data_IF_005838354338
#
_entry.id   IF_005838354338
#
_cell.length_a   1.000
_cell.length_b   1.000
_cell.length_c   1.000
_cell.angle_alpha   90.00
_cell.angle_beta   90.00
_cell.angle_gamma   90.00
#
_symmetry.space_group_name_H-M   'P 1'
#
loop_
_entity.id
_entity.type
_entity.pdbx_description
1 polymer ?
#
# COMPACT_ATOMS: atom_id res chain seq x y z
N UNK A 1 6.02 -20.66 2.79
CA UNK A 1 6.04 -19.21 2.22
C UNK A 1 6.86 -18.52 2.74
N UNK A 2 7.51 -17.80 2.11
CA UNK A 2 9.01 -16.75 3.00
C UNK A 2 8.35 -15.39 2.32
N UNK A 3 8.60 -14.15 3.77
CA UNK A 3 8.81 -13.04 3.23
C UNK A 3 8.91 -12.46 2.87
N UNK A 4 10.11 -13.49 1.47
CA UNK A 4 10.53 -12.57 0.49
C UNK A 4 10.05 -12.71 -0.72
N UNK A 5 9.14 -13.80 -1.14
CA UNK A 5 8.15 -14.18 -1.84
C UNK A 5 6.79 -13.46 -1.63
N UNK A 6 6.23 -13.07 -0.62
CA UNK A 6 5.38 -11.59 -0.62
C UNK A 6 5.62 -10.69 -0.68
N UNK A 7 7.20 -10.68 -0.50
CA UNK A 7 7.55 -8.66 -0.42
C UNK A 7 7.98 -8.76 -2.57
N UNK A 8 8.58 -9.73 -3.01
CA UNK A 8 8.30 -9.69 -4.92
C UNK A 8 6.87 -9.71 -5.01
N UNK A 9 6.01 -10.11 -4.95
CA UNK A 9 4.14 -10.54 -5.22
C UNK A 9 3.68 -8.75 -5.35
N UNK A 10 4.08 -8.26 -3.78
CA UNK A 10 3.55 -7.07 -3.87
C UNK A 10 4.24 -5.97 -4.71
N UNK A 11 5.75 -6.26 -4.63
CA UNK A 11 6.40 -5.38 -5.84
C UNK A 11 5.90 -5.51 -7.49
N UNK A 12 5.62 -6.73 -7.93
CA UNK A 12 4.95 -6.86 -9.41
C UNK A 12 3.63 -6.01 -9.48
N UNK A 13 2.89 -6.78 -8.26
CA UNK A 13 1.54 -5.94 -8.24
C UNK A 13 1.21 -4.07 -8.49
N UNK A 14 2.12 -3.43 -7.28
CA UNK A 14 2.33 -2.53 -7.50
C UNK A 14 2.91 -2.11 -8.71
N UNK A 15 3.88 -2.55 -9.47
CA UNK A 15 4.02 -1.84 -10.84
C UNK A 15 2.73 -1.83 -11.85
N UNK A 16 2.22 -2.91 -11.71
CA UNK A 16 1.22 -3.40 -12.79
C UNK A 16 0.10 -2.61 -12.19
N UNK A 17 -0.22 -2.31 -11.31
CA UNK A 17 -1.82 -1.49 -10.68
C UNK A 17 -1.19 -0.27 -10.71
N UNK A 18 -0.63 0.20 -9.88
CA UNK A 18 0.20 1.78 -9.81
C UNK A 18 0.80 1.98 -10.93
N UNK A 19 1.40 1.04 -11.20
CA UNK A 19 2.38 2.17 -12.16
C UNK A 19 3.75 2.33 -11.68
N UNK A 20 4.00 2.33 -10.23
CA UNK A 20 4.90 2.94 -9.47
C UNK A 20 5.29 1.94 -7.96
N UNK A 21 6.87 1.74 -7.34
CA UNK A 21 6.47 1.13 -6.33
C UNK A 21 5.89 1.26 -5.23
N UNK A 22 5.59 0.56 -4.37
CA UNK A 22 4.60 0.95 -2.86
C UNK A 22 5.58 0.69 -1.86
N UNK A 23 5.50 0.97 -0.76
CA UNK A 23 6.52 0.74 0.58
C UNK A 23 5.24 0.00 1.08
N UNK A 24 6.11 -1.49 1.06
CA UNK A 24 4.92 -2.27 2.85
C UNK A 24 5.21 -1.43 3.75
N UNK A 25 4.13 -1.30 4.57
CA UNK A 25 4.28 -0.79 6.25
C UNK A 25 4.04 -1.72 7.24
N UNK A 26 2.95 -3.06 7.01
CA UNK A 26 2.58 -3.93 7.54
C UNK A 26 2.36 -5.48 6.44
N UNK A 27 2.94 -6.47 7.88
CA UNK A 27 2.58 -7.70 7.12
C UNK A 27 1.80 -8.39 8.00
N UNK A 28 0.66 -9.30 7.97
CA UNK A 28 0.11 -9.85 8.80
C UNK A 28 -0.32 -11.51 8.15
N UNK A 29 0.45 -12.66 9.10
CA UNK A 29 -0.01 -13.95 8.83
C UNK A 29 -1.66 -14.24 9.37
N UNK A 30 -2.47 -14.88 8.44
CA UNK A 30 -3.63 -15.16 9.31
C UNK A 30 -4.27 -16.48 8.39
N UNK A 31 -4.33 -17.63 9.33
CA UNK A 31 -4.89 -18.58 8.96
C UNK A 31 -4.38 -19.43 7.35
N UNK A 32 -3.01 -19.18 7.46
CA UNK A 32 -1.75 -19.31 6.15
C UNK A 32 -2.24 -18.44 4.71
N UNK A 33 -2.80 -17.40 4.91
CA UNK A 33 -3.29 -16.16 3.94
C UNK A 33 -2.32 -15.07 4.74
N UNK A 34 -2.21 -14.24 4.17
CA UNK A 34 -1.50 -12.82 4.43
C UNK A 34 -2.30 -11.44 3.84
N UNK A 35 -2.01 -10.77 4.68
CA UNK A 35 -2.83 -9.57 4.63
C UNK A 35 -1.50 -8.69 4.66
N UNK A 36 -1.34 -7.95 3.70
CA UNK A 36 -0.51 -6.59 3.35
C UNK A 36 -0.76 -5.55 3.61
N UNK A 37 0.00 -4.61 4.52
CA UNK A 37 -0.33 -3.46 4.13
C UNK A 37 0.62 -2.17 3.06
N UNK A 38 0.10 -1.39 2.13
CA UNK A 38 1.27 -0.90 1.60
C UNK A 38 1.00 0.95 1.47
N UNK A 39 1.80 1.70 1.09
CA UNK A 39 1.89 3.04 0.67
C UNK A 39 2.30 2.98 -0.76
N UNK A 40 1.38 3.77 -0.94
CA UNK A 40 1.73 4.70 -2.46
C UNK A 40 1.51 6.32 -2.74
N UNK A 41 2.53 6.30 -3.32
CA UNK A 41 3.17 8.00 -3.68
C UNK A 41 1.63 8.29 -4.74
N UNK A 42 1.07 9.25 -4.47
CA UNK A 42 0.41 9.64 -6.12
C UNK A 42 1.10 11.13 -6.08
N UNK A 43 1.44 10.97 -7.33
CA UNK A 43 1.89 12.19 -8.26
C UNK A 43 0.85 12.93 -9.26
N UNK A 44 0.44 13.63 -8.97
CA UNK A 44 -0.68 14.23 -9.48
C UNK A 44 0.04 15.43 -10.45
N UNK A 45 0.39 15.57 -11.24
CA UNK A 45 0.60 16.33 -12.54
C UNK A 45 0.44 17.86 -12.22
N UNK A 46 -0.99 17.96 -11.93
CA UNK A 46 -1.51 19.21 -11.40
C UNK A 46 -0.97 19.30 -9.90
N UNK A 47 -0.54 18.91 -8.77
CA UNK A 47 -0.33 19.35 -7.30
C UNK A 47 0.96 19.72 -7.56
N UNK A 48 2.12 19.12 -8.68
CA UNK A 48 3.32 19.70 -8.88
C UNK A 48 2.96 21.55 -9.01
N UNK A 49 2.40 21.53 -10.12
CA UNK A 49 2.16 23.33 -10.47
C UNK A 49 1.73 23.73 -9.58
N UNK A 50 1.01 23.35 -8.41
CA UNK A 50 0.29 23.96 -7.29
C UNK A 50 0.78 24.30 -6.06
N UNK A 51 2.17 23.64 -5.99
CA UNK A 51 3.30 23.08 -4.97
C UNK A 51 2.48 22.58 -3.67
N UNK A 52 1.25 21.63 -4.00
CA UNK A 52 0.39 21.16 -3.02
C UNK A 52 1.48 19.90 -2.74
N UNK A 53 1.26 19.45 -1.30
CA UNK A 53 2.35 18.13 -1.07
C UNK A 53 1.64 16.85 -1.67
N UNK A 54 2.49 16.09 -2.04
CA UNK A 54 2.21 14.78 -2.10
C UNK A 54 1.26 14.37 -1.70
N UNK A 55 0.31 13.39 -2.07
CA UNK A 55 -0.49 12.15 -1.05
C UNK A 55 -0.19 11.10 -0.60
N UNK A 56 -0.49 10.52 -0.17
CA UNK A 56 0.30 8.33 0.46
C UNK A 56 -0.99 8.63 0.02
N UNK A 57 -1.35 7.03 -0.28
CA UNK A 57 -2.44 6.29 -0.30
C UNK A 57 -2.33 5.07 0.55
N UNK A 58 -2.92 4.86 1.35
CA UNK A 58 -2.51 3.70 2.04
C UNK A 58 -3.90 2.44 1.67
N UNK A 59 -3.41 1.23 1.53
CA UNK A 59 -3.68 -0.01 0.94
C UNK A 59 -3.69 -1.10 1.81
N UNK A 60 -4.80 -2.68 2.01
CA UNK A 60 -4.66 -3.38 2.63
C UNK A 60 -4.74 -4.55 0.89
N UNK A 61 -3.72 -5.48 1.17
CA UNK A 61 -4.27 -6.07 0.20
C UNK A 61 -4.22 -7.99 0.81
N UNK A 62 -4.80 -8.57 0.30
CA UNK A 62 -5.18 -10.01 0.92
C UNK A 62 -4.63 -11.02 0.00
N UNK A 63 -3.68 -11.68 0.01
CA UNK A 63 -2.57 -12.75 -0.71
C UNK A 63 -3.53 -14.22 0.13
N UNK A 64 -3.32 -15.03 -0.93
CA UNK A 64 -3.74 -16.54 -0.86
C UNK A 64 -2.36 -17.10 -0.44
N UNK A 65 -1.90 -18.55 0.00
CA UNK A 65 -1.10 -19.15 0.14
C UNK A 65 0.10 -19.73 -0.55
N UNK A 66 0.01 -19.09 -2.02
CA UNK A 66 0.57 -19.10 -3.02
C UNK A 66 1.26 -17.90 -3.60
N UNK A 67 1.02 -16.66 -2.91
CA UNK A 67 1.54 -15.12 -3.22
C UNK A 67 0.65 -14.45 -3.85
N UNK A 68 -0.56 -15.43 -4.33
CA UNK A 68 -1.92 -14.45 -5.42
C UNK A 68 -2.26 -13.52 -5.00
N UNK A 69 -2.73 -12.60 -5.54
CA UNK A 69 -3.87 -11.81 -5.06
C UNK A 69 -5.02 -11.95 -5.42
N UNK A 70 -5.39 -11.42 -3.86
CA UNK A 70 -7.17 -12.08 -3.85
C UNK A 70 -7.78 -11.08 -3.99
N UNK A 71 -7.81 -10.02 -3.26
CA UNK A 71 -8.10 -8.38 -3.18
C UNK A 71 -7.20 -7.38 -2.46
N UNK A 72 -7.67 -6.39 -3.23
CA UNK A 72 -7.05 -5.18 -2.58
C UNK A 72 -7.86 -4.04 -2.61
N UNK A 73 -7.89 -3.24 -1.25
CA UNK A 73 -8.53 -1.79 -1.23
C UNK A 73 -8.39 -0.47 -0.18
N UNK A 74 -8.70 0.37 -0.75
CA UNK A 74 -7.85 1.43 -0.23
C UNK A 74 -8.42 1.58 1.12
N UNK A 75 -7.50 1.77 2.19
CA UNK A 75 -8.09 1.83 3.42
C UNK A 75 -7.85 3.86 3.99
N UNK A 76 -7.09 4.43 3.43
CA UNK A 76 -6.94 6.05 3.94
C UNK A 76 -5.94 6.51 2.79
N UNK A 77 -6.29 8.13 2.70
CA UNK A 77 -5.36 8.83 2.03
C UNK A 77 -5.35 9.74 2.73
N UNK A 78 -3.65 10.45 2.62
CA UNK A 78 -3.16 11.78 3.31
C UNK A 78 -2.28 12.34 2.93
N UNK A 79 -2.37 13.43 3.17
CA UNK A 79 -1.04 14.49 2.42
C UNK A 79 0.29 13.82 3.14
N UNK A 80 1.51 13.61 2.23
CA UNK A 80 2.89 13.18 2.92
C UNK A 80 3.22 14.59 4.29
N UNK A 81 3.66 13.92 5.34
CA UNK A 81 3.80 14.34 6.61
C UNK A 81 2.99 15.03 7.12
N UNK A 82 1.39 14.86 7.16
CA UNK A 82 0.37 15.08 7.92
C UNK A 82 0.63 14.18 9.04
N UNK A 83 0.68 14.13 10.37
CA UNK A 83 0.14 13.52 11.37
C UNK A 83 -1.10 13.24 11.40
N UNK A 84 -1.90 11.67 11.07
CA UNK A 84 -3.02 11.73 11.95
C UNK A 84 -3.30 12.00 13.00
N UNK A 85 -3.80 12.89 14.07
CA UNK A 85 -4.56 12.18 15.52
C UNK A 85 -5.18 10.71 15.34
N UNK A 86 -4.56 9.97 15.97
CA UNK A 86 -5.13 8.70 16.69
C UNK A 86 -6.28 8.86 17.56
N UNK A 87 -7.39 9.23 17.57
CA UNK A 87 -8.64 9.61 18.32
C UNK A 87 -8.78 7.94 18.06
N UNK A 88 -8.90 7.35 19.44
CA UNK A 88 -9.66 6.16 19.63
C UNK A 88 -10.64 6.82 20.36
N UNK A 89 -11.85 6.49 19.47
CA UNK A 89 -13.55 7.13 20.58
C UNK A 89 -13.22 5.74 21.18
#
# INVERSE_FOLDING_TARGET
MSLSDVRKSISKFSQEFFKQDATITGIKSVENNWIVEIEVMVYDDYMREKAKRPLVETYQIDLDNSCGIKSFKRLRMREKGSIEELYEE
#
